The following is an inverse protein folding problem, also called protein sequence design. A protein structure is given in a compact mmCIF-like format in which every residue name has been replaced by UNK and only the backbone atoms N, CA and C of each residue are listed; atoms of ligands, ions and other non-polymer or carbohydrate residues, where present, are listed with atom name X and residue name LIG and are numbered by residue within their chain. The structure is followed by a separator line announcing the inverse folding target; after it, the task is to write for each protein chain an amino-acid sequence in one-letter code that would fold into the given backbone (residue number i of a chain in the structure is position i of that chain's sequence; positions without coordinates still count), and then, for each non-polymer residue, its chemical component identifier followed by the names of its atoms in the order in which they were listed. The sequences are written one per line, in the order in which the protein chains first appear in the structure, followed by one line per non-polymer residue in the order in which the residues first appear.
data_IF_012252325234
#
_entry.id   IF_012252325234
#
_cell.length_a   1.000
_cell.length_b   1.000
_cell.length_c   1.000
_cell.angle_alpha   90.00
_cell.angle_beta   90.00
_cell.angle_gamma   90.00
#
_symmetry.space_group_name_H-M   'P 1'
#
loop_
_entity.id
_entity.type
_entity.pdbx_description
1 polymer ?
#
# COMPACT_ATOMS: atom_id res chain seq x y z
N UNK A 1 -12.03 -22.21 -25.18
CA UNK A 1 -12.05 -21.77 -24.62
C UNK A 1 -11.31 -20.90 -24.00
N UNK A 2 -12.32 -20.15 -22.75
CA UNK A 2 -12.07 -18.46 -22.91
C UNK A 2 -10.65 -18.30 -21.58
N UNK A 3 -10.29 -17.25 -21.40
CA UNK A 3 -8.86 -16.87 -20.88
C UNK A 3 -9.36 -16.47 -19.59
N UNK A 4 -9.10 -16.92 -18.71
CA UNK A 4 -8.80 -16.83 -17.07
C UNK A 4 -8.24 -15.21 -16.88
N UNK A 5 -9.15 -14.57 -16.79
CA UNK A 5 -9.11 -13.43 -16.44
C UNK A 5 -8.04 -13.14 -14.99
N UNK A 6 -6.88 -13.10 -14.38
CA UNK A 6 -6.31 -12.52 -13.30
C UNK A 6 -6.89 -11.88 -12.50
N UNK A 7 -7.34 -11.65 -11.55
CA UNK A 7 -7.91 -10.76 -10.47
C UNK A 7 -6.94 -10.57 -10.27
N UNK A 8 -6.70 -9.11 -9.88
CA UNK A 8 -5.81 -8.21 -8.84
C UNK A 8 -5.84 -8.43 -7.61
N UNK A 9 -5.26 -8.93 -6.53
CA UNK A 9 -5.77 -9.41 -5.31
C UNK A 9 -5.48 -8.33 -4.71
N UNK A 10 -6.57 -7.38 -4.70
CA UNK A 10 -6.81 -6.12 -3.43
C UNK A 10 -6.24 -7.04 -2.19
N UNK A 11 -5.68 -6.53 -1.74
CA UNK A 11 -5.13 -6.27 0.04
C UNK A 11 -6.73 -5.53 0.68
N UNK A 12 -7.04 -6.98 0.86
CA UNK A 12 -8.71 -6.22 1.55
C UNK A 12 -8.01 -5.46 3.11
N UNK A 13 -8.14 -4.22 2.92
CA UNK A 13 -7.64 -3.66 4.53
C UNK A 13 -9.20 -3.77 5.10
N UNK A 14 -8.77 -4.43 6.30
CA UNK A 14 -10.12 -5.00 7.45
C UNK A 14 -10.74 -3.81 7.51
N UNK A 15 -11.82 -3.47 7.28
CA UNK A 15 -12.72 -2.45 7.78
C UNK A 15 -12.64 -1.57 9.26
N UNK A 16 -12.53 -0.49 9.42
CA UNK A 16 -11.82 0.12 10.36
C UNK A 16 -13.29 0.35 11.17
N UNK A 17 -13.37 -0.68 12.20
CA UNK A 17 -14.18 -1.16 13.38
C UNK A 17 -13.51 0.10 14.30
N UNK A 18 -14.18 1.04 13.99
CA UNK A 18 -13.71 2.25 14.74
C UNK A 18 -13.01 2.02 16.26
N UNK A 19 -12.86 3.36 16.82
CA UNK A 19 -12.48 2.79 18.27
C UNK A 19 -14.22 2.73 19.13
N UNK A 20 -14.14 1.73 20.22
CA UNK A 20 -14.58 1.53 20.87
C UNK A 20 -14.27 2.40 22.59
N UNK A 21 -15.19 3.69 22.36
CA UNK A 21 -15.24 4.32 23.35
C UNK A 21 -15.64 3.75 24.59
N UNK A 22 -14.69 3.02 25.38
CA UNK A 22 -15.53 2.64 26.81
C UNK A 22 -15.46 3.44 27.38
N UNK A 23 -16.27 4.14 27.45
CA UNK A 23 -16.84 5.25 28.56
C UNK A 23 -16.97 4.33 30.27
N UNK A 24 -16.16 4.43 30.97
CA UNK A 24 -15.96 3.64 32.16
C UNK A 24 -14.31 3.97 32.84
N UNK A 25 -14.08 4.94 34.08
CA UNK A 25 -12.85 5.45 34.39
C UNK A 25 -13.28 4.14 35.74
N UNK A 26 -11.76 3.07 35.20
CA UNK A 26 -11.99 1.89 36.59
C UNK A 26 -10.58 3.00 37.06
N UNK A 27 -11.34 3.52 38.34
CA UNK A 27 -10.06 3.68 39.37
C UNK A 27 -9.87 2.23 40.06
N UNK A 28 -8.39 1.98 39.77
CA UNK A 28 -7.42 1.18 40.01
C UNK A 28 -6.14 1.81 40.39
N UNK A 29 -5.77 1.92 41.77
CA UNK A 29 -4.30 1.76 41.99
C UNK A 29 -3.32 1.31 40.91
N UNK A 30 -2.97 2.24 40.04
CA UNK A 30 -1.56 1.43 38.96
C UNK A 30 -0.21 1.07 40.13
N UNK A 31 -0.08 -0.15 40.45
CA UNK A 31 1.08 -0.66 40.54
C UNK A 31 2.60 0.15 39.74
N UNK A 32 3.79 0.36 40.35
CA UNK A 32 4.76 1.05 39.41
C UNK A 32 5.26 -0.06 38.46
N UNK A 33 4.76 -0.23 37.46
CA UNK A 33 5.30 -2.01 37.07
C UNK A 33 4.47 -2.02 35.42
N UNK A 34 3.69 -1.59 34.78
CA UNK A 34 2.73 -1.53 34.02
C UNK A 34 3.39 -0.59 32.75
N UNK A 35 4.35 -0.75 31.79
CA UNK A 35 4.37 0.24 30.27
C UNK A 35 3.52 -0.34 29.83
N UNK A 36 2.51 0.83 29.41
CA UNK A 36 1.43 0.77 28.34
C UNK A 36 2.35 -0.02 27.43
N UNK A 37 2.30 -1.01 26.89
CA UNK A 37 2.63 -1.80 25.90
C UNK A 37 2.53 -0.81 24.42
N UNK A 38 2.99 -0.72 23.62
CA UNK A 38 2.80 -0.07 22.32
C UNK A 38 1.97 -0.73 21.73
N UNK A 39 0.57 -0.45 22.03
CA UNK A 39 -0.35 -0.73 20.69
C UNK A 39 -0.38 -1.25 19.34
N UNK A 40 0.57 -1.89 18.77
CA UNK A 40 0.84 -1.48 17.41
C UNK A 40 -0.02 -2.39 16.29
N UNK A 41 -1.04 -1.83 15.62
CA UNK A 41 -1.78 -2.45 15.01
C UNK A 41 -0.89 -3.64 13.84
N UNK A 42 0.26 -3.83 14.14
CA UNK A 42 0.82 -4.74 13.03
C UNK A 42 1.12 -4.36 11.45
N UNK A 43 0.77 -3.30 11.53
CA UNK A 43 0.31 -2.31 9.78
C UNK A 43 1.71 -1.94 9.62
N UNK A 44 2.01 -1.74 8.69
CA UNK A 44 3.15 -0.68 7.92
C UNK A 44 2.73 0.12 7.54
N UNK A 45 2.77 1.60 8.23
CA UNK A 45 1.97 2.70 7.14
C UNK A 45 2.87 2.82 6.27
N UNK A 46 2.49 2.26 4.78
CA UNK A 46 2.94 2.42 3.16
C UNK A 46 2.67 4.32 2.97
N UNK A 47 3.06 4.69 2.99
CA UNK A 47 3.13 5.85 2.19
C UNK A 47 3.21 6.11 0.41
N UNK A 48 2.22 7.38 0.61
CA UNK A 48 1.93 7.17 -1.13
C UNK A 48 2.75 7.18 -2.09
N UNK A 49 3.10 7.13 -2.62
CA UNK A 49 4.45 6.79 -3.89
C UNK A 49 4.35 8.55 -4.65
N UNK A 50 5.24 9.53 -4.90
CA UNK A 50 6.07 10.58 -5.27
C UNK A 50 6.22 9.86 -6.81
N UNK A 51 5.47 10.70 -7.86
CA UNK A 51 6.45 10.72 -9.34
C UNK A 51 7.57 11.14 -9.10
N UNK A 52 8.61 10.62 -9.50
CA UNK A 52 10.13 10.87 -9.54
C UNK A 52 10.43 12.47 -10.61
N UNK A 53 11.05 13.23 -10.42
CA UNK A 53 11.12 14.44 -10.70
C UNK A 53 12.62 14.61 -11.65
N UNK A 54 13.38 13.63 -11.29
CA UNK A 54 14.76 13.64 -11.95
C UNK A 54 15.14 12.15 -12.92
N UNK A 55 15.84 11.88 -13.52
CA UNK A 55 16.36 10.86 -14.14
C UNK A 55 15.15 9.81 -14.78
N UNK A 56 14.23 10.59 -15.31
CA UNK A 56 12.94 9.79 -16.27
C UNK A 56 12.86 10.62 -17.02
N UNK A 57 13.41 11.52 -17.97
CA UNK A 57 12.73 12.24 -18.92
C UNK A 57 12.07 11.44 -20.12
N UNK A 58 11.16 11.62 -20.54
CA UNK A 58 10.27 11.38 -21.33
C UNK A 58 10.54 11.72 -23.19
N UNK A 59 10.28 10.60 -24.02
CA UNK A 59 10.24 10.73 -25.77
C UNK A 59 9.06 10.96 -25.93
N UNK A 60 7.85 11.47 -25.83
CA UNK A 60 6.71 11.47 -26.23
C UNK A 60 6.16 9.86 -26.41
N UNK A 61 5.19 9.62 -27.78
CA UNK A 61 4.76 7.92 -27.61
C UNK A 61 5.41 7.21 -27.09
N UNK A 62 4.75 6.53 -26.47
CA UNK A 62 5.66 5.17 -25.58
C UNK A 62 6.82 5.10 -24.77
N UNK A 63 7.07 6.40 -24.34
CA UNK A 63 8.08 6.26 -23.55
C UNK A 63 8.00 6.32 -22.06
N UNK A 64 6.32 6.10 -21.61
CA UNK A 64 5.93 5.85 -20.26
C UNK A 64 5.97 4.86 -19.83
N UNK A 65 6.02 3.58 -21.32
CA UNK A 65 6.31 2.05 -21.51
C UNK A 65 7.50 1.92 -20.57
N UNK A 66 6.97 0.03 -20.10
CA UNK A 66 8.49 -0.50 -19.77
C UNK A 66 9.72 -0.68 -21.07
N UNK A 67 11.02 -0.38 -21.60
CA UNK A 67 11.78 -0.47 -22.50
C UNK A 67 11.09 -1.45 -23.50
N UNK A 68 11.11 -0.86 -24.74
CA UNK A 68 10.78 -1.92 -25.38
C UNK A 68 11.71 -3.49 -26.01
N UNK A 69 11.42 -4.61 -26.09
CA UNK A 69 12.27 -5.58 -26.80
C UNK A 69 12.05 -5.48 -28.02
N UNK A 70 13.29 -6.01 -28.86
CA UNK A 70 13.65 -6.26 -30.43
C UNK A 70 11.97 -6.50 -31.27
N UNK A 71 11.45 -7.58 -30.73
CA UNK A 71 10.56 -8.04 -31.15
C UNK A 71 9.11 -6.97 -31.15
N UNK A 72 9.04 -6.28 -29.89
CA UNK A 72 8.11 -5.13 -29.90
C UNK A 72 8.29 -4.36 -31.17
N UNK A 73 9.56 -3.35 -30.57
CA UNK A 73 9.96 -2.67 -31.57
C UNK A 73 9.50 -3.13 -33.41
N UNK A 74 9.66 -4.32 -33.49
CA UNK A 74 9.63 -4.82 -34.93
C UNK A 74 8.18 -4.70 -35.67
N UNK A 75 7.57 -4.70 -34.77
CA UNK A 75 6.00 -4.79 -34.39
C UNK A 75 5.42 -3.44 -34.76
N UNK A 76 6.29 -2.15 -34.45
CA UNK A 76 5.64 -0.83 -34.88
C UNK A 76 6.55 -0.14 -35.96
N UNK A 77 7.22 -0.63 -36.25
CA UNK A 77 8.04 -0.45 -37.71
C UNK A 77 7.29 -1.06 -38.47
#
# INVERSE_FOLDING_TARGET
MAPTVMASSATSVAPFQGLKSTAGLPVSRRSNGASLGSVSNGGRIRCMQVWPIEGIKKFETLSYLPPLSTEALLKQV
#
